data_IF_285985899257
#
_entry.id   IF_285985899257
#
_cell.length_a   1.000
_cell.length_b   1.000
_cell.length_c   1.000
_cell.angle_alpha   90.00
_cell.angle_beta   90.00
_cell.angle_gamma   90.00
#
_symmetry.space_group_name_H-M   'P 1'
#
loop_
_entity.id
_entity.type
_entity.pdbx_description
1 polymer ?
#
# COMPACT_ATOMS: atom_id res chain seq x y z
N UNK A 1 6.32 23.55 -9.22
CA UNK A 1 5.83 22.46 -8.50
C UNK A 1 4.62 22.64 -7.39
N UNK A 2 3.81 22.27 -7.58
CA UNK A 2 2.49 22.71 -6.48
C UNK A 2 2.87 21.73 -5.24
N UNK A 3 3.05 22.52 -4.40
CA UNK A 3 3.39 22.14 -2.81
C UNK A 3 2.59 20.94 -2.66
N UNK A 4 2.92 19.70 -2.83
CA UNK A 4 1.63 18.99 -1.90
C UNK A 4 1.45 19.20 -0.79
N UNK A 5 0.45 19.78 -0.74
CA UNK A 5 -0.19 19.96 0.74
C UNK A 5 -0.15 18.36 1.64
N UNK A 6 0.91 19.23 2.94
CA UNK A 6 0.35 17.96 4.07
C UNK A 6 -0.80 17.55 3.99
N UNK A 7 -1.26 16.24 3.90
CA UNK A 7 -2.82 15.92 4.15
C UNK A 7 -2.77 15.31 5.59
N UNK A 8 -3.38 15.61 6.42
CA UNK A 8 -3.82 14.43 7.73
C UNK A 8 -4.57 13.53 6.91
N UNK A 9 -3.98 12.05 7.28
CA UNK A 9 -5.10 10.96 7.00
C UNK A 9 -6.70 10.93 7.85
N UNK A 10 -6.59 11.71 8.85
CA UNK A 10 -8.24 11.71 9.48
C UNK A 10 -8.97 12.81 8.26
N UNK A 11 -8.66 13.95 7.39
CA UNK A 11 -9.63 14.34 6.66
C UNK A 11 -9.80 13.42 5.68
N UNK A 12 -9.08 12.88 5.28
CA UNK A 12 -9.54 11.76 4.26
C UNK A 12 -10.27 10.94 4.91
N UNK A 13 -10.36 10.09 6.46
CA UNK A 13 -11.28 9.65 6.78
C UNK A 13 -12.66 10.05 6.92
N UNK A 14 -12.53 11.46 7.25
CA UNK A 14 -14.16 12.00 7.79
C UNK A 14 -14.58 12.85 6.53
N UNK A 15 -13.85 12.52 4.94
CA UNK A 15 -14.16 13.40 3.69
C UNK A 15 -15.17 11.89 3.25
N UNK A 16 -15.54 10.16 3.76
CA UNK A 16 -16.25 9.13 3.65
C UNK A 16 -17.84 9.62 3.29
N UNK A 17 -17.74 9.45 2.12
CA UNK A 17 -19.26 9.92 2.22
C UNK A 17 -20.81 9.19 2.05
N UNK A 18 -20.15 7.54 2.70
CA UNK A 18 -20.73 6.66 3.27
C UNK A 18 -20.42 5.87 4.44
N UNK A 19 -21.04 4.61 5.38
CA UNK A 19 -20.74 4.60 6.82
C UNK A 19 -19.67 3.67 6.29
N UNK A 20 -20.21 2.68 5.29
CA UNK A 20 -19.48 1.59 5.07
C UNK A 20 -18.00 2.67 4.35
N UNK A 21 -17.63 3.11 3.50
CA UNK A 21 -16.43 4.02 3.19
C UNK A 21 -15.97 4.53 4.38
N UNK A 22 -16.75 5.36 5.82
CA UNK A 22 -16.16 5.73 6.61
C UNK A 22 -15.28 4.41 7.13
N UNK A 23 -15.75 3.19 8.01
CA UNK A 23 -15.39 2.49 8.12
C UNK A 23 -14.17 1.74 7.55
N UNK A 24 -14.02 1.65 6.27
CA UNK A 24 -12.91 1.03 5.19
C UNK A 24 -11.87 2.30 5.41
N UNK A 25 -11.87 3.47 5.19
CA UNK A 25 -11.20 4.29 5.55
C UNK A 25 -10.27 4.38 6.95
N UNK A 26 -11.44 4.42 7.72
CA UNK A 26 -10.73 3.80 9.34
C UNK A 26 -10.06 3.29 9.52
N UNK A 27 -10.18 1.35 9.09
CA UNK A 27 -9.54 0.48 8.89
C UNK A 27 -8.35 0.64 8.27
N UNK A 28 -8.40 1.45 7.00
CA UNK A 28 -6.99 1.43 6.18
C UNK A 28 -6.25 2.30 7.32
N UNK A 29 -6.69 3.41 7.90
CA UNK A 29 -5.84 4.35 9.12
C UNK A 29 -5.66 3.49 9.58
N UNK A 30 -5.88 2.74 10.77
CA UNK A 30 -5.45 2.00 11.80
C UNK A 30 -4.47 1.01 11.25
N UNK A 31 -4.33 0.80 9.82
CA UNK A 31 -3.19 -0.18 9.32
C UNK A 31 -2.24 0.32 8.96
N UNK A 32 -2.48 1.50 8.68
CA UNK A 32 -1.14 2.47 7.90
C UNK A 32 -0.46 3.15 9.58
N UNK A 33 -1.21 3.35 10.52
CA UNK A 33 -0.41 3.80 12.21
C UNK A 33 -0.09 2.67 12.80
N UNK A 34 -0.65 1.80 12.30
CA UNK A 34 -0.13 0.14 13.29
C UNK A 34 1.38 -0.08 12.39
N UNK A 35 1.86 0.14 11.29
CA UNK A 35 2.88 -0.20 10.07
C UNK A 35 3.56 1.25 10.67
N UNK A 36 3.23 2.25 11.30
CA UNK A 36 3.97 3.18 11.49
C UNK A 36 4.54 3.41 13.02
N UNK A 37 4.13 2.69 13.67
CA UNK A 37 4.45 2.35 15.02
C UNK A 37 5.52 1.31 15.54
N UNK A 38 5.60 0.63 14.19
CA UNK A 38 6.53 -0.52 14.61
C UNK A 38 7.63 -0.14 13.65
N UNK A 39 9.12 -0.19 14.33
CA UNK A 39 10.09 0.21 13.80
C UNK A 39 10.48 -0.77 12.67
N UNK A 40 9.95 -2.08 12.60
CA UNK A 40 10.85 -2.63 11.20
C UNK A 40 9.62 -2.67 10.00
N UNK A 41 8.33 -3.20 10.23
CA UNK A 41 7.47 -2.71 9.27
C UNK A 41 8.17 -1.05 8.51
N UNK A 42 7.42 0.05 8.99
CA UNK A 42 7.86 1.39 8.69
C UNK A 42 9.24 1.16 8.01
N UNK A 43 10.45 0.41 8.42
CA UNK A 43 11.85 0.75 7.76
C UNK A 43 11.29 -0.03 6.58
N UNK A 44 10.65 -0.82 6.25
CA UNK A 44 10.87 -2.34 5.32
C UNK A 44 9.31 -1.84 4.38
N UNK A 45 8.34 -1.19 4.62
CA UNK A 45 6.94 -1.15 3.67
C UNK A 45 6.95 -0.11 3.48
N UNK A 46 7.33 -0.26 1.92
CA UNK A 46 7.14 1.24 1.07
C UNK A 46 5.53 1.56 0.73
N UNK A 47 5.10 1.98 1.26
CA UNK A 47 3.35 2.16 0.80
C UNK A 47 3.52 2.42 -1.01
N UNK A 48 2.21 1.89 -1.75
CA UNK A 48 2.11 2.47 -3.65
C UNK A 48 0.80 2.21 -3.54
N UNK A 49 0.48 2.24 -4.91
CA UNK A 49 -0.49 1.84 -5.25
C UNK A 49 -1.85 2.49 -5.37
N UNK A 50 -3.38 2.34 -4.99
CA UNK A 50 -4.22 2.87 -4.91
C UNK A 50 -4.73 3.63 -3.94
N UNK A 51 -4.31 3.22 -2.72
CA UNK A 51 -4.63 4.01 -1.05
C UNK A 51 -3.58 5.03 -1.16
N UNK A 52 -2.39 5.08 -1.90
CA UNK A 52 -1.21 5.78 -1.78
C UNK A 52 -1.71 7.54 -2.72
N UNK A 53 -1.92 7.39 -3.72
CA UNK A 53 -3.07 7.92 -4.76
C UNK A 53 -4.33 8.42 -4.28
N UNK A 54 -5.23 7.82 -3.62
CA UNK A 54 -6.39 8.02 -2.80
C UNK A 54 -6.13 9.00 -1.64
N UNK A 55 -5.00 8.61 -0.63
CA UNK A 55 -4.44 9.60 0.56
C UNK A 55 -3.63 11.20 0.20
N UNK A 56 -2.29 10.39 -0.99
CA UNK A 56 -1.95 11.95 -1.35
C UNK A 56 -2.26 12.18 -2.24
N UNK A 57 -2.91 11.75 -3.22
CA UNK A 57 -2.76 12.55 -4.76
C UNK A 57 -4.80 13.08 -4.88
N UNK A 58 -5.89 12.27 -3.92
CA UNK A 58 -6.97 12.55 -3.60
C UNK A 58 -7.69 11.93 -5.08
N UNK A 59 -6.99 10.81 -5.32
CA UNK A 59 -7.52 10.12 -5.99
C UNK A 59 -9.09 9.46 -5.72
N UNK A 60 -10.41 10.02 -6.58
CA UNK A 60 -11.80 9.37 -6.13
C UNK A 60 -11.89 7.82 -6.61
N UNK A 61 -11.02 7.29 -6.74
CA UNK A 61 -11.13 5.44 -7.72
C UNK A 61 -11.00 4.71 -6.36
N UNK A 62 -12.26 3.98 -6.44
CA UNK A 62 -12.06 2.71 -4.73
C UNK A 62 -11.36 1.73 -5.34
N UNK A 63 -10.52 1.27 -4.42
CA UNK A 63 -9.35 0.90 -4.12
C UNK A 63 -9.75 0.09 -2.72
N UNK A 64 -9.56 -1.78 -2.69
CA UNK A 64 -9.72 -2.43 -1.55
C UNK A 64 -8.40 -2.58 -1.01
N UNK A 65 -7.46 -2.38 -2.05
CA UNK A 65 -6.19 -3.51 -1.46
C UNK A 65 -5.54 -2.58 -1.11
N UNK A 66 -3.91 -2.65 -0.23
CA UNK A 66 -2.95 -1.78 0.47
C UNK A 66 -1.98 -2.46 -0.45
N UNK A 67 -0.79 -1.86 -1.31
CA UNK A 67 0.07 -2.21 -2.04
C UNK A 67 1.42 -2.16 -0.95
N UNK A 68 2.32 -2.51 -1.37
CA UNK A 68 3.50 -2.39 -0.28
C UNK A 68 4.35 -2.98 -1.04
N UNK A 69 5.73 -2.29 -1.07
CA UNK A 69 7.30 -2.89 -1.76
C UNK A 69 8.03 -2.71 -0.90
N UNK A 70 9.37 -3.78 -1.14
CA UNK A 70 10.39 -3.59 -0.57
C UNK A 70 11.48 -3.96 -1.33
N UNK A 71 13.09 -3.37 -1.56
CA UNK A 71 14.14 -4.06 -1.72
C UNK A 71 14.50 -5.63 -1.41
N UNK A 72 14.03 -5.57 0.19
CA UNK A 72 14.63 -6.85 0.84
C UNK A 72 14.23 -8.00 0.10
N UNK A 73 15.13 -9.04 -0.01
CA UNK A 73 14.73 -10.56 -0.33
C UNK A 73 13.75 -11.45 1.17
N UNK A 74 13.02 -12.23 -0.33
CA UNK A 74 12.55 -13.62 0.63
C UNK A 74 13.83 -14.53 1.59
N UNK A 75 13.40 -14.50 2.39
CA UNK A 75 14.63 -15.42 3.79
C UNK A 75 15.81 -15.14 3.95
N UNK A 76 15.41 -13.38 4.70
CA UNK A 76 16.42 -12.49 5.02
C UNK A 76 15.91 -12.23 6.77
N UNK A 77 15.71 -11.01 6.55
CA UNK A 77 15.14 -10.36 7.76
C UNK A 77 13.57 -10.65 7.62
N UNK A 78 13.45 -10.09 6.36
CA UNK A 78 12.03 -10.30 6.37
C UNK A 78 10.95 -11.85 6.21
N UNK A 79 10.34 -12.71 7.05
CA UNK A 79 9.81 -13.76 6.89
C UNK A 79 7.95 -13.37 7.10
N UNK A 80 7.25 -14.18 6.24
CA UNK A 80 5.54 -14.04 6.74
C UNK A 80 4.92 -14.08 8.07
N UNK A 81 5.97 -14.79 8.93
CA UNK A 81 5.56 -15.07 10.52
C UNK A 81 5.70 -13.68 11.00
N UNK A 82 6.76 -13.42 10.66
CA UNK A 82 7.32 -12.09 11.47
C UNK A 82 6.38 -10.72 10.78
N UNK A 83 6.53 -10.71 9.73
CA UNK A 83 5.66 -9.70 9.11
C UNK A 83 4.48 -9.51 9.77
N UNK A 84 3.40 -11.06 9.69
CA UNK A 84 1.85 -10.75 10.51
C UNK A 84 2.14 -10.94 12.02
N UNK A 85 2.95 -11.26 12.75
CA UNK A 85 3.38 -10.86 14.25
C UNK A 85 3.29 -10.15 14.66
N UNK A 86 4.15 -9.09 14.18
CA UNK A 86 4.61 -7.67 14.25
C UNK A 86 3.22 -6.71 13.25
N UNK A 87 2.82 -6.75 12.70
CA UNK A 87 1.46 -5.97 12.33
C UNK A 87 0.44 -6.41 13.24
N UNK A 88 -0.40 -8.06 13.68
CA UNK A 88 -1.41 -7.84 14.71
C UNK A 88 -0.77 -7.75 15.84
N UNK A 89 0.49 -7.31 16.29
CA UNK A 89 0.65 -6.62 17.88
C UNK A 89 0.30 -5.25 17.53
N UNK A 90 0.84 -4.86 16.67
CA UNK A 90 1.04 -3.18 16.11
C UNK A 90 -0.94 -2.59 16.20
N UNK A 91 -1.69 -3.83 15.45
CA UNK A 91 -2.77 -3.49 15.30
C UNK A 91 -3.37 -3.04 16.40
N UNK A 92 -3.54 -4.09 17.82
CA UNK A 92 -3.94 -4.38 18.99
C UNK A 92 -3.73 -2.92 19.71
N UNK A 93 -2.70 -2.21 19.33
CA UNK A 93 -2.44 -0.73 20.20
C UNK A 93 -3.02 0.50 19.65
N UNK A 94 -3.12 0.10 17.94
CA UNK A 94 -3.44 1.15 17.16
C UNK A 94 -4.96 1.38 17.14
N UNK A 95 -5.61 0.32 17.49
CA UNK A 95 -7.43 0.19 17.89
C UNK A 95 -7.65 0.67 18.96
N UNK A 96 -7.45 0.95 19.96
CA UNK A 96 -7.06 1.33 20.96
C UNK A 96 -6.66 3.16 21.13
N UNK A 97 -5.51 3.34 20.50
CA UNK A 97 -4.93 4.74 19.99
C UNK A 97 -6.22 5.63 18.99
N UNK A 98 -6.56 5.40 18.19
CA UNK A 98 -7.35 6.12 17.08
C UNK A 98 -8.81 5.89 17.87
N UNK A 99 -9.16 5.22 18.63
CA UNK A 99 -10.72 5.18 19.34
C UNK A 99 -11.71 5.33 18.41
N UNK A 100 -11.82 4.86 17.24
CA UNK A 100 -12.58 4.67 16.15
C UNK A 100 -14.48 3.86 16.67
N UNK A 101 -13.63 3.25 17.47
CA UNK A 101 -14.85 2.03 17.99
C UNK A 101 -14.86 0.47 16.98
N UNK A 102 -13.14 0.64 16.07
CA UNK A 102 -13.58 -0.31 15.35
C UNK A 102 -12.46 -1.06 15.67
N UNK A 103 -12.35 -2.18 15.27
CA UNK A 103 -11.37 -3.75 15.72
C UNK A 103 -10.60 -4.22 13.94
N UNK A 104 -9.79 -4.62 14.35
CA UNK A 104 -8.98 -5.09 13.35
C UNK A 104 -8.16 -5.93 13.34
N UNK A 105 -8.15 -7.21 12.53
CA UNK A 105 -7.41 -8.65 13.00
C UNK A 105 -6.71 -8.73 11.86
N UNK A 106 -5.62 -9.37 11.76
CA UNK A 106 -5.12 -10.32 10.47
C UNK A 106 -6.15 -11.65 10.43
N UNK A 107 -6.67 -11.82 9.25
CA UNK A 107 -7.70 -13.01 9.46
C UNK A 107 -6.87 -14.31 8.88
N UNK A 108 -5.63 -13.80 7.41
CA UNK A 108 -4.66 -14.96 6.83
C UNK A 108 -3.49 -14.31 6.84
N UNK A 109 -2.35 -14.87 6.66
CA UNK A 109 -1.16 -14.48 5.58
C UNK A 109 -0.95 -15.42 4.90
N UNK A 110 0.11 -15.70 4.15
CA UNK A 110 0.60 -16.38 3.16
C UNK A 110 1.74 -15.85 1.93
N UNK A 111 2.59 -16.44 1.73
CA UNK A 111 4.12 -16.19 0.77
C UNK A 111 2.86 -16.64 -0.34
N UNK A 112 3.19 -15.97 -1.71
CA UNK A 112 2.93 -16.49 -2.71
C UNK A 112 3.77 -16.05 -3.98
N UNK A 113 4.03 -16.54 -5.24
CA UNK A 113 3.84 -18.11 -5.12
C UNK A 113 4.96 -18.82 -3.46
N UNK A 114 4.21 -19.75 -3.01
CA UNK A 114 4.92 -20.48 -2.36
C UNK A 114 5.70 -21.82 -2.82
N UNK A 115 7.06 -21.39 -2.39
CA UNK A 115 8.40 -22.13 -1.72
C UNK A 115 9.23 -22.52 -3.31
N UNK A 116 8.68 -22.01 -4.28
CA UNK A 116 9.47 -21.95 -5.13
C UNK A 116 10.60 -21.02 -5.54
N UNK A 117 12.08 -21.51 -5.68
CA UNK A 117 12.85 -20.43 -5.67
C UNK A 117 13.18 -20.08 -6.61
N UNK A 118 12.26 -20.48 -8.00
CA UNK A 118 12.75 -19.63 -9.57
C UNK A 118 11.74 -18.47 -9.48
N UNK A 119 10.90 -18.20 -8.39
CA UNK A 119 10.20 -17.22 -8.57
C UNK A 119 10.81 -16.03 -7.31
N UNK A 120 11.47 -15.02 -8.36
CA UNK A 120 12.50 -14.07 -7.58
C UNK A 120 11.83 -12.92 -7.41
N UNK A 121 10.35 -12.40 -7.28
CA UNK A 121 9.27 -11.49 -6.75
C UNK A 121 8.32 -12.27 -5.97
N UNK A 122 8.03 -12.70 -5.31
CA UNK A 122 7.68 -12.81 -4.07
C UNK A 122 6.71 -11.77 -3.16
N UNK A 123 5.72 -12.13 -3.06
CA UNK A 123 4.43 -11.09 -2.24
C UNK A 123 4.05 -12.46 -0.93
N UNK A 124 3.88 -11.32 0.29
CA UNK A 124 3.04 -11.96 1.60
C UNK A 124 1.82 -11.23 1.34
N UNK A 125 0.87 -11.86 1.26
CA UNK A 125 -0.32 -11.34 0.92
C UNK A 125 -1.44 -11.52 2.27
N UNK A 126 -1.51 -10.34 2.69
CA UNK A 126 -2.82 -10.43 4.24
C UNK A 126 -4.29 -10.18 3.85
N UNK A 127 -4.87 -10.39 4.73
CA UNK A 127 -6.26 -10.19 4.77
C UNK A 127 -6.75 -9.59 6.13
N UNK A 128 -6.74 -8.46 6.21
CA UNK A 128 -7.38 -7.72 7.60
C UNK A 128 -8.28 -7.35 7.81
N UNK A 129 -9.31 -8.09 8.51
CA UNK A 129 -10.73 -7.92 8.53
C UNK A 129 -11.10 -6.71 10.07
N UNK A 130 -12.07 -6.14 9.30
CA UNK A 130 -11.90 -5.28 10.67
C UNK A 130 -14.12 -5.33 10.86
N UNK A 131 -14.26 -4.66 11.64
CA UNK A 131 -15.75 -4.47 12.35
C UNK A 131 -15.91 -3.74 13.48
N UNK A 132 -16.92 -2.76 13.80
CA UNK A 132 -17.17 -2.04 14.79
C UNK A 132 -17.39 -2.45 16.02
N UNK A 133 -16.74 -2.67 16.86
CA UNK A 133 -16.92 -3.30 18.13
C UNK A 133 -18.57 -3.49 18.68
N UNK A 134 -19.23 -4.29 19.63
CA UNK A 134 -19.94 -4.77 20.28
C UNK A 134 -21.37 -5.37 18.89
N UNK A 135 -20.53 -5.23 17.71
CA UNK A 135 -21.86 -5.49 16.16
C UNK A 135 -21.93 -7.37 16.23
N UNK A 136 -22.73 -7.35 15.06
CA UNK A 136 -22.68 -8.93 14.73
C UNK A 136 -21.39 -9.35 13.56
N UNK A 137 -20.88 -8.39 13.40
CA UNK A 137 -19.86 -8.73 12.21
C UNK A 137 -18.44 -8.76 13.23
N UNK A 138 -18.66 -7.95 14.60
CA UNK A 138 -17.51 -8.07 15.18
C UNK A 138 -17.38 -9.64 15.91
N UNK A 139 -18.33 -10.27 16.49
CA UNK A 139 -18.65 -11.51 16.75
C UNK A 139 -17.80 -12.21 15.58
N UNK A 140 -18.08 -11.99 14.16
CA UNK A 140 -17.21 -12.48 13.10
C UNK A 140 -15.79 -12.63 12.86
N UNK A 141 -15.67 -10.92 12.99
CA UNK A 141 -14.18 -10.90 13.18
C UNK A 141 -12.87 -11.28 14.31
N UNK A 142 -13.80 -11.79 15.12
CA UNK A 142 -13.10 -12.38 16.36
C UNK A 142 -13.14 -13.88 16.07
N UNK A 143 -13.85 -14.41 15.41
CA UNK A 143 -13.43 -15.31 15.12
C UNK A 143 -12.34 -15.65 13.76
N UNK A 144 -11.87 -14.57 13.00
CA UNK A 144 -11.53 -14.80 12.29
C UNK A 144 -12.46 -14.70 10.81
N UNK A 145 -13.25 -14.56 10.78
CA UNK A 145 -14.61 -14.84 9.82
C UNK A 145 -15.03 -13.30 8.64
N UNK A 146 -14.74 -12.50 9.29
CA UNK A 146 -15.39 -10.62 8.83
C UNK A 146 -15.21 -10.76 7.22
N UNK A 147 -16.50 -10.62 6.93
CA UNK A 147 -16.45 -10.30 5.22
C UNK A 147 -15.90 -9.27 4.80
N UNK A 148 -15.68 -7.98 5.50
CA UNK A 148 -15.07 -6.82 5.75
C UNK A 148 -14.03 -6.48 5.80
N UNK A 149 -12.92 -6.73 4.60
CA UNK A 149 -11.69 -7.26 4.92
C UNK A 149 -10.74 -5.80 3.69
N UNK A 150 -9.79 -5.82 4.04
CA UNK A 150 -8.87 -4.79 3.32
C UNK A 150 -7.70 -5.96 3.02
N UNK A 151 -7.37 -6.34 1.80
CA UNK A 151 -6.52 -6.66 1.16
C UNK A 151 -5.17 -6.23 1.55
N UNK A 152 -3.90 -6.92 1.76
CA UNK A 152 -2.44 -6.17 1.86
C UNK A 152 -1.33 -7.00 0.80
N UNK A 153 -0.89 -6.74 -0.12
CA UNK A 153 -0.28 -7.25 -1.16
C UNK A 153 1.52 -6.53 -0.95
N UNK A 154 2.16 -7.13 -0.37
CA UNK A 154 3.49 -7.26 0.26
C UNK A 154 4.66 -7.39 -0.79
N UNK A 155 4.69 -6.81 -1.65
CA UNK A 155 5.98 -7.43 -2.84
C UNK A 155 7.31 -7.43 -2.36
N UNK A 156 8.18 -8.01 -2.46
CA UNK A 156 9.76 -8.33 -2.12
C UNK A 156 10.20 -8.30 -3.11
N UNK A 157 11.78 -8.26 -2.76
CA UNK A 157 12.82 -7.76 -4.05
C UNK A 157 12.05 -7.24 -5.20
N UNK A 158 11.66 -5.85 -4.83
CA UNK A 158 11.21 -4.67 -5.94
C UNK A 158 11.98 -3.94 -5.63
N UNK A 159 12.49 -3.23 -7.04
CA UNK A 159 12.80 -2.01 -6.91
C UNK A 159 11.89 -0.67 -6.41
N UNK A 160 13.24 0.02 -5.66
CA UNK A 160 12.02 1.25 -4.97
C UNK A 160 13.09 2.17 -5.17
N UNK A 161 13.17 3.31 -6.40
CA UNK A 161 14.90 3.96 -6.39
C UNK A 161 14.20 5.30 -6.22
N UNK A 162 12.96 5.77 -5.53
CA UNK A 162 13.42 7.31 -4.80
C UNK A 162 11.58 6.60 -4.10
N UNK A 163 12.12 7.08 -2.87
CA UNK A 163 10.78 6.98 -1.71
C UNK A 163 11.10 8.17 -0.88
N UNK A 164 9.82 8.38 -0.48
CA UNK A 164 9.44 9.78 0.55
C UNK A 164 8.95 9.42 1.51
N UNK A 165 8.55 10.39 2.19
CA UNK A 165 7.83 10.06 3.79
C UNK A 165 6.76 10.84 3.57
N UNK A 166 5.74 9.89 3.88
CA UNK A 166 4.33 10.24 3.58
C UNK A 166 3.92 10.39 4.96
N UNK A 167 3.39 11.63 5.46
CA UNK A 167 3.53 12.24 6.51
C UNK A 167 1.42 11.55 6.72
N UNK A 168 1.14 10.95 7.79
CA UNK A 168 -0.04 10.04 8.19
C UNK A 168 -0.58 11.39 8.86
N UNK A 169 0.01 12.09 9.78
CA UNK A 169 0.06 12.76 11.27
C UNK A 169 0.75 14.03 11.21
N UNK A 170 0.66 14.96 12.58
CA UNK A 170 2.06 15.71 12.72
C UNK A 170 3.26 14.93 13.04
N UNK A 171 2.68 13.87 13.95
CA UNK A 171 4.04 12.96 14.42
C UNK A 171 4.40 11.67 13.92
N UNK A 172 3.64 11.17 12.73
CA UNK A 172 3.25 9.61 12.26
C UNK A 172 4.23 10.05 10.69
N UNK A 173 4.65 9.22 10.38
CA UNK A 173 4.49 9.08 8.61
C UNK A 173 5.29 7.60 8.84
N UNK A 174 5.13 7.02 7.41
CA UNK A 174 5.18 5.78 6.41
C UNK A 174 6.28 6.35 5.51
N UNK A 175 7.09 5.44 4.66
CA UNK A 175 7.56 5.02 3.92
C UNK A 175 6.63 5.00 2.63
N UNK A 176 6.80 6.07 1.10
CA UNK A 176 6.18 5.72 0.52
C UNK A 176 6.62 5.99 -0.95
N UNK A 177 5.95 5.81 -2.21
CA UNK A 177 6.88 6.12 -3.42
C UNK A 177 6.38 7.71 -3.58
N UNK A 178 7.63 7.86 -4.16
CA UNK A 178 7.41 9.47 -5.20
C UNK A 178 6.52 9.89 -6.23
N UNK A 179 6.34 10.75 -6.39
CA UNK A 179 5.24 10.61 -7.74
C UNK A 179 6.13 10.12 -9.12
N UNK A 180 7.34 9.98 -9.13
CA UNK A 180 8.28 9.85 -9.96
C UNK A 180 8.37 8.28 -10.53
N UNK A 181 8.35 7.44 -9.08
CA UNK A 181 8.50 6.03 -9.10
C UNK A 181 6.58 5.63 -9.11
N UNK A 182 5.68 6.17 -8.76
CA UNK A 182 3.99 5.64 -9.27
C UNK A 182 4.31 6.08 -10.74
N UNK A 183 4.19 6.84 -11.21
CA UNK A 183 4.17 7.26 -12.42
C UNK A 183 5.20 5.89 -13.43
N UNK A 184 6.09 5.55 -12.88
CA UNK A 184 7.39 4.47 -13.57
C UNK A 184 6.25 3.30 -13.49
N UNK A 185 5.85 3.23 -12.22
CA UNK A 185 5.41 1.87 -12.37
C UNK A 185 4.08 1.52 -12.84
N UNK A 186 2.98 2.44 -13.31
CA UNK A 186 1.78 2.52 -13.68
C UNK A 186 2.68 2.51 -15.49
N UNK A 187 3.50 3.11 -15.77
CA UNK A 187 3.86 3.09 -17.43
C UNK A 187 4.43 1.34 -17.52
N UNK A 188 5.40 0.79 -16.60
CA UNK A 188 5.54 -0.17 -16.47
C UNK A 188 4.40 -1.81 -17.09
N UNK A 189 3.27 -1.29 -15.81
CA UNK A 189 2.22 -2.21 -15.62
C UNK A 189 1.35 -1.90 -17.27
N UNK A 190 1.47 -1.00 -18.07
CA UNK A 190 0.97 -0.50 -19.17
C UNK A 190 1.34 -1.25 -20.46
N UNK A 191 3.13 -1.07 -20.26
CA UNK A 191 3.30 -1.72 -21.10
C UNK A 191 3.93 -3.25 -21.12
N UNK A 192 3.46 -3.99 -19.90
CA UNK A 192 3.49 -5.45 -19.79
C UNK A 192 2.46 -5.92 -19.93
N UNK A 193 0.89 -4.69 -20.04
CA UNK A 193 0.09 -5.62 -20.38
C UNK A 193 -0.21 -6.18 -21.72
N UNK A 194 0.53 -6.16 -22.63
CA UNK A 194 0.04 -7.45 -23.61
C UNK A 194 0.92 -9.09 -23.13
N UNK A 195 1.67 -8.68 -22.54
CA UNK A 195 2.67 -9.91 -22.19
C UNK A 195 2.20 -10.84 -21.11
N UNK A 196 1.37 -10.40 -20.58
CA UNK A 196 0.52 -10.59 -19.28
C UNK A 196 -1.03 -10.88 -19.99
N UNK A 197 -1.09 -10.51 -20.97
CA UNK A 197 -3.07 -10.76 -20.85
C UNK A 197 -3.80 -10.32 -20.04
N UNK A 198 -3.83 -9.00 -19.64
CA UNK A 198 -3.98 -7.89 -18.99
C UNK A 198 -4.72 -6.93 -19.58
N UNK A 199 -5.57 -6.10 -18.93
CA UNK A 199 -6.05 -5.38 -19.18
C UNK A 199 -5.96 -3.89 -17.69
N UNK A 200 -5.17 -2.83 -18.46
CA UNK A 200 -4.96 -2.13 -17.41
C UNK A 200 -5.36 -0.83 -17.36
N UNK A 201 -6.73 -0.15 -17.42
CA UNK A 201 -7.48 0.78 -17.73
C UNK A 201 -7.65 1.46 -16.10
N UNK A 202 -7.31 0.83 -15.42
CA UNK A 202 -7.16 1.52 -13.69
C UNK A 202 -5.61 2.49 -13.80
N UNK A 203 -4.78 1.81 -14.97
CA UNK A 203 -3.31 2.76 -14.74
C UNK A 203 -3.90 3.39 -15.60
N UNK A 204 -4.01 3.57 -16.11
CA UNK A 204 -4.24 4.89 -17.77
C UNK A 204 -5.31 5.60 -16.97
N UNK A 205 -6.30 5.51 -15.99
CA UNK A 205 -6.87 6.50 -15.26
C UNK A 205 -6.01 7.18 -14.42
N UNK A 206 -4.86 6.32 -13.47
CA UNK A 206 -4.25 6.96 -12.84
C UNK A 206 -2.98 7.67 -13.28
N UNK A 207 -2.91 7.33 -14.20
CA UNK A 207 -1.28 8.24 -15.14
C UNK A 207 -2.19 9.60 -15.33
N UNK A 208 -3.21 9.68 -15.50
CA UNK A 208 -4.29 10.78 -16.28
C UNK A 208 -4.22 11.87 -14.93
N UNK A 209 -4.59 11.22 -14.44
CA UNK A 209 -4.58 12.04 -13.02
C UNK A 209 -3.59 12.49 -12.56
N UNK A 210 -2.49 11.75 -12.51
CA UNK A 210 -1.04 11.95 -11.67
C UNK A 210 -0.70 13.15 -13.39
N UNK A 211 -0.51 13.13 -14.13
CA UNK A 211 -0.37 14.46 -15.36
C UNK A 211 -0.67 15.32 -15.58
N UNK A 212 -2.30 14.91 -15.49
CA UNK A 212 -3.26 16.44 -15.45
C UNK A 212 -2.82 17.90 -13.79
N UNK A 213 -3.00 17.03 -12.97
CA UNK A 213 -2.61 17.71 -11.53
C UNK A 213 -0.84 17.92 -11.84
N UNK A 214 -0.37 17.50 -12.16
CA UNK A 214 1.36 17.77 -12.04
C UNK A 214 2.08 17.75 -12.82
N UNK A 215 1.03 18.34 -14.44
CA UNK A 215 1.77 18.10 -15.62
C UNK A 215 2.60 18.90 -16.17
N UNK A 216 3.20 20.22 -15.19
CA UNK A 216 4.36 20.86 -15.34
C UNK A 216 5.85 19.43 -15.08
N UNK A 217 6.22 18.43 -15.88
CA UNK A 217 6.79 17.36 -15.46
C UNK A 217 7.78 17.96 -16.29
N UNK A 218 9.00 18.59 -15.70
CA UNK A 218 10.41 19.17 -16.12
C UNK A 218 10.86 17.81 -16.84
N UNK A 219 12.11 18.34 -18.04
CA UNK A 219 13.17 17.57 -18.27
C UNK A 219 13.88 16.29 -17.07
N UNK A 220 14.05 17.31 -16.19
CA UNK A 220 14.79 16.51 -15.22
C UNK A 220 14.17 14.75 -14.48
N UNK A 221 12.68 15.67 -14.24
CA UNK A 221 11.40 15.05 -13.80
C UNK A 221 11.25 13.63 -14.53
N UNK A 222 11.44 14.26 -16.15
CA UNK A 222 11.28 13.21 -17.22
C UNK A 222 12.18 12.04 -16.94
N UNK A 223 13.43 12.58 -16.86
CA UNK A 223 14.89 11.46 -16.29
C UNK A 223 14.90 10.44 -15.65
N UNK A 224 14.00 11.09 -14.22
CA UNK A 224 13.79 10.23 -12.94
C UNK A 224 13.02 9.03 -13.08
N UNK A 225 11.78 9.71 -13.83
CA UNK A 225 10.53 8.46 -14.51
C UNK A 225 11.34 7.39 -15.41
N UNK A 226 11.75 7.68 -16.35
CA UNK A 226 12.88 7.45 -16.89
C UNK A 226 13.72 5.83 -16.43
N UNK A 227 14.67 6.61 -15.38
CA UNK A 227 15.67 5.69 -14.22
C UNK A 227 14.51 4.86 -13.65
N UNK A 228 13.84 5.41 -13.29
CA UNK A 228 12.71 4.43 -12.29
C UNK A 228 12.39 3.49 -13.02
N UNK A 229 11.63 3.84 -14.30
CA UNK A 229 10.79 2.83 -15.39
C UNK A 229 11.97 1.57 -15.36
N UNK A 230 13.33 2.21 -16.07
CA UNK A 230 14.45 1.08 -16.46
C UNK A 230 14.74 0.32 -15.29
N UNK A 231 14.85 1.01 -13.92
CA UNK A 231 15.66 -0.10 -12.45
C UNK A 231 14.30 -1.36 -12.52
N UNK A 232 12.63 -0.35 -12.56
CA UNK A 232 11.66 -1.60 -12.25
C UNK A 232 11.55 -2.36 -13.62
N UNK A 233 12.30 -2.45 -14.57
CA UNK A 233 12.65 -3.24 -15.97
C UNK A 233 13.51 -4.52 -15.58
N UNK A 234 14.73 -3.57 -15.39
CA UNK A 234 16.07 -4.45 -15.15
C UNK A 234 15.93 -5.10 -14.17
N UNK A 235 15.67 -4.88 -12.73
CA UNK A 235 15.33 -6.05 -11.79
C UNK A 235 15.07 -7.34 -12.29
N UNK A 236 13.53 -7.25 -13.14
CA UNK A 236 13.15 -8.62 -13.60
C UNK A 236 13.81 -9.31 -15.24
N UNK A 237 14.60 -8.31 -15.33
CA UNK A 237 15.28 -9.05 -16.52
C UNK A 237 16.55 -9.54 -16.54
N UNK A 238 17.73 -9.93 -15.25
CA UNK A 238 18.44 -10.36 -15.12
C UNK A 238 18.55 -11.81 -14.98
N UNK A 239 17.52 -12.39 -14.60
CA UNK A 239 17.06 -13.67 -13.62
C UNK A 239 16.24 -14.42 -14.58
N UNK A 240 16.11 -14.26 -15.91
CA UNK A 240 15.21 -15.23 -17.16
C UNK A 240 16.37 -16.03 -18.15
#
# INVERSE_FOLDING_TARGET
MSEIEEYDIKDWVEEASTASNQAFRQAVHTILSAIASDSNLKANMILKGGILLAIRYKSHRYTKDIDFSTERKRGGEITEDGVRESLDSSLVQMVEELDYGLDCLVQSSKLEPSNDPKYTYPSIKMKVGYAYKGTSQHKRLLSLRSPDIISIDYSLNEATPNIEDLKLNLEEGILAYSLTDLIAEKYRSLLQQVSRNRSRRQDVYDLNLLIERFGDINNFERGKILNSLMALLHKKGKEG
#
